data_IF_953253474511
#
_entry.id   IF_953253474511
#
_cell.length_a   1.000
_cell.length_b   1.000
_cell.length_c   1.000
_cell.angle_alpha   90.00
_cell.angle_beta   90.00
_cell.angle_gamma   90.00
#
_symmetry.space_group_name_H-M   'P 1'
#
loop_
_entity.id
_entity.type
_entity.pdbx_description
1 polymer ?
#
# COMPACT_ATOMS: atom_id res chain seq x y z
N UNK A 1 -10.11 4.56 -16.69
CA UNK A 1 -10.12 3.56 -15.51
C UNK A 1 -10.80 2.50 -16.81
N UNK A 2 -11.71 2.57 -16.83
CA UNK A 2 -12.48 1.85 -18.04
C UNK A 2 -11.96 1.42 -19.19
N UNK A 3 -11.66 2.50 -19.96
CA UNK A 3 -10.83 2.74 -21.17
C UNK A 3 -9.67 2.36 -21.26
N UNK A 4 -8.85 2.19 -20.26
CA UNK A 4 -7.40 1.49 -19.87
C UNK A 4 -7.45 -0.12 -19.81
N UNK A 5 -8.87 -0.62 -19.05
CA UNK A 5 -9.14 -1.72 -18.68
C UNK A 5 -9.12 -2.20 -20.14
N UNK A 6 -10.40 -2.05 -21.22
CA UNK A 6 -10.44 -2.29 -21.82
C UNK A 6 -9.61 -2.71 -23.41
N UNK A 7 -8.36 -1.91 -22.67
CA UNK A 7 -7.11 -2.02 -23.72
C UNK A 7 -6.33 -2.87 -23.55
N UNK A 8 -6.56 -3.06 -22.03
CA UNK A 8 -5.08 -4.21 -21.36
C UNK A 8 -5.89 -5.91 -21.33
N UNK A 9 -6.98 -6.12 -21.82
CA UNK A 9 -8.07 -7.39 -21.32
C UNK A 9 -7.34 -8.19 -22.93
N UNK A 10 -6.61 -9.31 -22.26
CA UNK A 10 -6.54 -10.14 -23.01
C UNK A 10 -7.23 -11.31 -23.44
N UNK A 11 -8.82 -11.03 -22.33
CA UNK A 11 -9.77 -12.30 -22.61
C UNK A 11 -9.89 -13.32 -21.30
N UNK A 12 -8.93 -13.25 -20.63
CA UNK A 12 -8.84 -14.06 -19.15
C UNK A 12 -9.18 -12.98 -18.20
N UNK A 13 -9.45 -11.68 -18.67
CA UNK A 13 -10.62 -10.69 -17.70
C UNK A 13 -9.08 -9.74 -16.98
N UNK A 14 -10.35 -8.64 -16.28
CA UNK A 14 -9.18 -7.61 -15.41
C UNK A 14 -9.15 -7.57 -13.50
N UNK A 15 -8.33 -7.93 -12.86
CA UNK A 15 -8.61 -7.16 -11.60
C UNK A 15 -8.06 -6.23 -11.30
N UNK A 16 -8.98 -5.21 -10.66
CA UNK A 16 -8.94 -3.93 -10.34
C UNK A 16 -8.46 -3.64 -9.02
N UNK A 17 -6.96 -3.02 -8.62
CA UNK A 17 -6.28 -3.03 -7.71
C UNK A 17 -6.66 -1.77 -7.39
N UNK A 18 -7.42 -1.58 -5.78
CA UNK A 18 -8.07 -0.34 -5.79
C UNK A 18 -7.69 0.16 -4.40
N UNK A 19 -6.91 1.23 -4.31
CA UNK A 19 -6.60 2.05 -2.72
C UNK A 19 -8.00 2.45 -2.34
N UNK A 20 -8.37 2.31 -0.88
CA UNK A 20 -9.66 2.38 -0.22
C UNK A 20 -9.10 4.00 0.01
N UNK A 21 -10.13 4.59 -0.92
CA UNK A 21 -10.47 6.19 -0.99
C UNK A 21 -11.42 6.37 -1.17
N UNK A 22 -12.73 7.04 -0.98
CA UNK A 22 -13.58 7.32 -1.39
C UNK A 22 -14.30 7.70 -2.62
N UNK A 23 -13.27 8.68 -3.11
CA UNK A 23 -13.53 8.81 -4.44
C UNK A 23 -12.99 7.97 -5.51
N UNK A 24 -11.64 7.09 -5.36
CA UNK A 24 -11.39 5.97 -5.55
C UNK A 24 -12.59 4.83 -5.84
N UNK A 25 -12.83 4.49 -4.89
CA UNK A 25 -13.78 3.58 -4.97
C UNK A 25 -14.76 3.68 -6.02
N UNK A 26 -15.40 5.21 -5.65
CA UNK A 26 -16.84 5.20 -6.49
C UNK A 26 -16.62 5.07 -7.79
N UNK A 27 -15.42 5.72 -8.42
CA UNK A 27 -14.62 5.78 -9.38
C UNK A 27 -14.56 4.31 -10.41
N UNK A 28 -13.78 3.25 -9.05
CA UNK A 28 -13.57 2.18 -9.62
C UNK A 28 -15.04 1.28 -9.25
N UNK A 29 -15.86 1.61 -8.83
CA UNK A 29 -17.06 0.83 -8.68
C UNK A 29 -18.05 1.07 -10.42
N UNK A 30 -18.02 2.25 -10.83
CA UNK A 30 -18.59 2.48 -11.80
C UNK A 30 -17.66 1.93 -13.22
N UNK A 31 -16.52 2.14 -12.90
CA UNK A 31 -15.86 1.62 -14.25
C UNK A 31 -16.26 -0.02 -14.13
N UNK A 32 -15.56 -0.77 -13.06
CA UNK A 32 -16.00 -2.11 -12.72
C UNK A 32 -17.40 -2.42 -13.15
N UNK A 33 -18.61 -1.60 -12.61
CA UNK A 33 -19.64 -1.97 -13.52
C UNK A 33 -19.73 -2.01 -15.09
N UNK A 34 -18.98 -0.84 -16.05
CA UNK A 34 -19.09 -0.50 -17.23
C UNK A 34 -18.16 -1.45 -17.86
N UNK A 35 -17.47 -2.08 -17.34
CA UNK A 35 -16.60 -3.14 -18.07
C UNK A 35 -17.32 -4.43 -17.66
N UNK A 36 -18.07 -5.08 -16.84
CA UNK A 36 -19.14 -5.97 -16.97
C UNK A 36 -20.19 -5.95 -17.76
N UNK A 37 -20.80 -4.87 -18.23
CA UNK A 37 -21.67 -4.75 -18.93
C UNK A 37 -21.43 -4.61 -20.73
N UNK A 38 -19.54 -4.52 -20.76
CA UNK A 38 -19.22 -4.91 -22.01
C UNK A 38 -18.77 -6.31 -22.15
N UNK A 39 -19.10 -6.97 -20.95
CA UNK A 39 -18.72 -8.66 -21.42
C UNK A 39 -17.42 -8.68 -21.03
N UNK A 40 -16.57 -8.08 -20.40
CA UNK A 40 -15.06 -8.33 -19.54
C UNK A 40 -15.40 -9.04 -18.23
N UNK A 41 -14.81 -9.97 -18.10
CA UNK A 41 -14.72 -10.38 -16.67
C UNK A 41 -13.75 -9.74 -15.76
N UNK A 42 -14.46 -9.01 -14.54
CA UNK A 42 -13.74 -8.16 -13.89
C UNK A 42 -14.15 -8.23 -12.57
N UNK A 43 -13.22 -8.15 -11.36
CA UNK A 43 -12.99 -8.60 -10.41
C UNK A 43 -12.31 -7.39 -9.64
N UNK A 44 -12.12 -6.77 -8.24
CA UNK A 44 -11.63 -6.31 -7.58
C UNK A 44 -10.54 -6.42 -6.24
N UNK A 45 -9.82 -5.51 -6.01
CA UNK A 45 -9.18 -6.13 -4.70
C UNK A 45 -8.60 -4.50 -3.91
N UNK A 46 -9.69 -4.85 -2.86
CA UNK A 46 -9.45 -3.20 -1.76
C UNK A 46 -8.39 -3.07 -1.13
N UNK A 47 -7.09 -2.08 -1.45
CA UNK A 47 -5.93 -2.33 -0.48
C UNK A 47 -6.10 -1.01 0.59
N UNK A 48 -6.06 -1.66 2.11
CA UNK A 48 -6.29 -1.05 3.01
C UNK A 48 -4.88 -1.16 3.90
N UNK A 49 -4.16 -0.89 3.66
CA UNK A 49 -2.56 -0.92 4.66
C UNK A 49 -2.31 0.09 5.30
N UNK A 50 -2.82 0.73 5.87
CA UNK A 50 -2.64 2.00 6.69
C UNK A 50 -3.37 2.21 7.85
N UNK A 51 -1.79 1.36 8.85
CA UNK A 51 -2.98 1.28 10.00
C UNK A 51 -2.92 2.47 11.57
N UNK A 52 -1.75 3.55 10.44
CA UNK A 52 -2.04 4.95 11.13
C UNK A 52 -3.73 5.42 11.81
N UNK A 53 -4.80 5.39 10.80
CA UNK A 53 -5.95 6.12 10.77
C UNK A 53 -6.98 4.95 10.72
N UNK A 54 -8.10 4.51 11.32
CA UNK A 54 -8.92 3.09 10.62
C UNK A 54 -9.97 4.09 10.65
N UNK A 55 -10.27 5.19 10.47
CA UNK A 55 -11.56 6.03 10.04
C UNK A 55 -11.43 7.21 9.68
N UNK A 56 -11.56 7.68 8.42
CA UNK A 56 -11.48 9.34 8.38
C UNK A 56 -12.76 10.04 7.74
N UNK A 57 -12.32 11.19 7.39
CA UNK A 57 -13.59 12.06 6.44
C UNK A 57 -13.27 10.94 5.37
N UNK A 58 -12.57 10.72 4.55
CA UNK A 58 -12.07 10.24 3.22
C UNK A 58 -11.83 9.06 3.27
N UNK A 59 -12.21 8.08 3.88
CA UNK A 59 -12.27 6.54 4.01
C UNK A 59 -13.06 6.08 4.84
N UNK A 60 -13.96 4.63 4.65
CA UNK A 60 -14.48 3.87 5.85
C UNK A 60 -13.07 2.87 5.56
N UNK A 61 -13.08 3.09 6.80
CA UNK A 61 -11.91 1.83 7.51
C UNK A 61 -10.64 2.34 7.81
N UNK A 62 -9.61 1.64 6.88
CA UNK A 62 -8.16 2.10 6.58
C UNK A 62 -7.77 2.23 5.57
N UNK A 63 -6.92 3.55 5.45
CA UNK A 63 -6.46 3.67 4.00
C UNK A 63 -5.58 2.81 3.15
N UNK A 64 -5.83 3.52 1.97
CA UNK A 64 -4.95 2.21 1.37
C UNK A 64 -3.74 3.27 0.41
N UNK A 65 -2.54 2.52 0.99
CA UNK A 65 -1.39 3.37 0.90
C UNK A 65 -0.22 2.31 -0.11
N UNK A 66 1.09 2.32 0.36
CA UNK A 66 2.18 1.73 -0.18
C UNK A 66 2.47 0.01 -0.69
N UNK A 67 1.40 -0.26 0.38
CA UNK A 67 1.47 -1.95 0.23
C UNK A 67 0.94 -2.21 -1.60
N UNK A 68 0.06 -1.17 -1.73
CA UNK A 68 -0.16 -1.51 -3.08
C UNK A 68 0.55 -2.03 -4.08
N UNK A 69 1.88 -0.98 -3.96
CA UNK A 69 2.98 -1.31 -5.00
C UNK A 69 3.72 -2.82 -5.19
N UNK A 70 3.79 -3.19 -3.63
CA UNK A 70 3.89 -4.88 -3.57
C UNK A 70 3.16 -5.55 -3.72
N UNK A 71 1.82 -5.60 -3.91
CA UNK A 71 0.75 -6.72 -4.39
C UNK A 71 0.65 -6.38 -5.81
N UNK A 72 0.48 -4.97 -6.41
CA UNK A 72 0.50 -4.91 -8.12
C UNK A 72 1.61 -5.74 -8.60
N UNK A 73 2.78 -5.54 -7.61
CA UNK A 73 4.30 -6.55 -8.09
C UNK A 73 3.90 -7.92 -7.91
N UNK A 74 3.64 -8.49 -7.11
CA UNK A 74 3.00 -10.07 -6.37
C UNK A 74 2.49 -10.95 -7.31
N UNK A 75 0.82 -9.91 -7.41
CA UNK A 75 -0.28 -9.93 -8.06
C UNK A 75 0.31 -10.50 -9.84
N UNK A 76 0.85 -9.69 -10.00
CA UNK A 76 1.28 -9.31 -11.95
C UNK A 76 2.38 -10.61 -11.95
N UNK A 77 3.08 -10.87 -11.30
CA UNK A 77 4.29 -11.93 -11.53
C UNK A 77 3.02 -13.22 -11.40
N UNK A 78 2.04 -13.66 -10.85
CA UNK A 78 1.32 -14.71 -10.34
C UNK A 78 0.30 -14.55 -12.34
N UNK A 79 -0.46 -13.31 -12.56
CA UNK A 79 -0.79 -13.14 -13.41
C UNK A 79 -0.12 -13.73 -14.78
N UNK A 80 0.96 -13.24 -14.95
CA UNK A 80 2.23 -13.72 -15.78
C UNK A 80 2.50 -15.11 -15.61
N UNK A 81 2.69 -15.90 -14.70
CA UNK A 81 2.41 -17.44 -14.33
C UNK A 81 1.70 -17.99 -15.05
N UNK A 82 0.78 -17.43 -15.96
CA UNK A 82 -0.99 -17.94 -15.88
C UNK A 82 -1.70 -18.09 -15.01
N UNK A 83 -1.68 -17.56 -13.87
CA UNK A 83 -2.84 -17.85 -12.43
C UNK A 83 -3.84 -17.57 -13.28
N UNK A 84 -4.96 -18.12 -12.38
CA UNK A 84 -6.61 -17.35 -13.12
C UNK A 84 -6.89 -16.22 -12.61
N UNK A 85 -7.86 -15.43 -13.08
CA UNK A 85 -8.26 -13.88 -12.25
C UNK A 85 -8.45 -14.24 -10.42
N UNK A 86 -9.98 -15.20 -10.85
CA UNK A 86 -10.03 -15.79 -9.15
C UNK A 86 -8.82 -16.36 -8.07
N UNK A 87 -7.62 -16.84 -8.78
CA UNK A 87 -6.21 -17.15 -8.13
C UNK A 87 -5.68 -15.51 -8.13
N UNK A 88 -5.53 -14.76 -8.76
CA UNK A 88 -4.74 -13.29 -8.22
C UNK A 88 -5.51 -12.39 -7.97
N UNK A 89 -6.96 -12.39 -7.68
CA UNK A 89 -7.54 -11.62 -6.76
C UNK A 89 -7.36 -12.55 -5.54
N UNK A 90 -7.55 -13.95 -4.69
CA UNK A 90 -7.46 -14.28 -3.62
C UNK A 90 -5.97 -14.01 -3.26
N UNK A 91 -5.14 -14.34 -3.78
CA UNK A 91 -3.67 -13.61 -3.32
C UNK A 91 -3.51 -12.22 -3.03
N UNK A 92 -4.05 -11.38 -3.85
CA UNK A 92 -4.27 -9.64 -3.77
C UNK A 92 -4.68 -9.75 -2.16
N UNK A 93 -5.99 -10.33 -2.27
CA UNK A 93 -6.68 -10.34 -0.54
C UNK A 93 -6.12 -10.88 0.42
N UNK A 94 -4.96 -11.99 0.25
CA UNK A 94 -4.12 -12.79 1.29
C UNK A 94 -3.32 -11.50 1.78
N UNK A 95 -2.10 -10.68 0.78
CA UNK A 95 -1.46 -10.16 0.50
C UNK A 95 -1.96 -8.89 1.17
N UNK A 96 -3.14 -8.39 1.08
CA UNK A 96 -3.72 -7.06 1.98
C UNK A 96 -3.96 -7.14 3.39
N UNK A 97 -4.15 -8.32 3.37
CA UNK A 97 -4.09 -8.71 5.00
C UNK A 97 -2.90 -9.08 5.86
N UNK A 98 -1.82 -9.25 5.30
CA UNK A 98 -0.33 -9.25 5.41
C UNK A 98 0.55 -7.87 5.42
N UNK A 99 -0.39 -7.21 5.08
CA UNK A 99 0.76 -5.63 4.53
C UNK A 99 0.48 -4.47 5.84
N UNK A 100 1.12 -3.94 5.85
CA UNK A 100 0.91 -3.19 7.19
C UNK A 100 1.73 -1.34 6.85
N UNK A 101 1.22 -0.35 6.78
CA UNK A 101 1.69 0.90 6.17
C UNK A 101 1.87 1.86 7.50
N UNK A 102 2.85 2.49 7.54
CA UNK A 102 2.51 3.85 8.47
C UNK A 102 3.27 5.38 7.47
N UNK A 103 3.25 6.27 7.17
CA UNK A 103 3.84 7.53 6.87
C UNK A 103 4.03 8.78 7.56
N UNK A 104 5.26 9.32 8.14
CA UNK A 104 5.36 10.34 8.47
C UNK A 104 5.32 11.76 7.19
N UNK A 105 5.14 13.09 7.64
CA UNK A 105 5.56 14.31 6.97
C UNK A 105 6.41 15.19 8.01
N UNK A 106 7.32 15.54 7.30
CA UNK A 106 7.90 16.64 7.81
C UNK A 106 7.63 18.11 7.07
N UNK A 107 7.11 17.74 5.97
CA UNK A 107 6.87 19.25 5.29
C UNK A 107 5.55 18.67 4.21
N UNK A 108 4.07 19.66 4.33
CA UNK A 108 3.23 19.30 3.70
C UNK A 108 3.77 19.14 1.76
N UNK A 109 2.84 18.72 1.26
CA UNK A 109 2.93 18.82 -0.61
C UNK A 109 1.79 20.00 -0.72
N UNK A 110 2.53 20.67 -2.12
CA UNK A 110 1.82 21.88 -2.61
C UNK A 110 1.11 21.22 -3.84
N UNK A 111 -0.20 20.96 -3.91
CA UNK A 111 -1.41 20.65 -5.05
C UNK A 111 -1.01 21.51 -6.17
N UNK A 112 -0.66 21.92 -6.80
CA UNK A 112 -0.50 22.48 -8.11
C UNK A 112 -1.94 23.23 -8.14
N UNK A 113 -3.34 22.83 -8.15
CA UNK A 113 -4.44 23.81 -8.34
C UNK A 113 -4.67 24.92 -7.23
N UNK A 114 -4.51 24.52 -6.15
CA UNK A 114 -4.24 25.06 -4.72
C UNK A 114 -3.68 26.13 -4.40
N UNK A 115 -1.98 25.80 -5.36
CA UNK A 115 -1.08 26.83 -5.26
C UNK A 115 -0.52 27.25 -3.84
N UNK A 116 -0.88 26.36 -2.78
CA UNK A 116 -0.36 26.41 -1.29
C UNK A 116 -0.17 25.11 -0.80
N UNK A 117 0.35 24.72 0.70
CA UNK A 117 0.91 23.71 0.96
C UNK A 117 -0.50 23.59 1.42
N UNK A 118 -0.79 22.18 1.92
CA UNK A 118 -2.01 21.55 1.99
C UNK A 118 -2.11 21.56 3.45
N UNK A 119 -1.23 21.70 4.13
CA UNK A 119 -1.01 21.68 6.18
C UNK A 119 0.15 22.29 5.91
N UNK A 120 0.59 23.01 7.53
CA UNK A 120 2.00 23.60 7.92
C UNK A 120 1.97 22.73 9.07
N UNK A 121 3.28 22.93 9.46
CA UNK A 121 4.30 22.48 10.70
C UNK A 121 5.22 23.37 10.74
N UNK A 122 5.09 23.16 12.55
CA UNK A 122 6.61 23.80 12.88
C UNK A 122 7.99 23.47 12.77
N UNK A 123 8.91 24.27 11.91
CA UNK A 123 10.29 23.78 11.98
C UNK A 123 10.70 22.23 12.93
N UNK A 124 10.33 22.05 13.62
CA UNK A 124 10.49 20.52 14.93
C UNK A 124 9.41 19.67 15.26
N UNK A 125 8.61 19.82 13.91
CA UNK A 125 7.07 19.41 14.10
C UNK A 125 6.93 18.23 13.18
N UNK A 126 6.69 17.01 13.11
CA UNK A 126 6.24 16.07 11.92
C UNK A 126 4.48 15.44 12.26
N UNK A 127 3.97 15.46 10.72
CA UNK A 127 2.45 14.85 11.10
C UNK A 127 3.02 13.08 11.04
N UNK A 128 1.92 12.53 11.91
CA UNK A 128 2.37 10.75 12.34
C UNK A 128 1.13 10.31 12.05
N UNK A 129 1.55 9.17 10.73
CA UNK A 129 0.60 8.86 10.09
C UNK A 129 -0.15 9.47 9.37
N UNK A 130 0.74 10.49 8.16
CA UNK A 130 0.13 11.47 7.12
C UNK A 130 -0.55 10.72 5.91
N UNK A 131 -1.39 10.53 5.40
CA UNK A 131 -1.95 10.44 3.76
C UNK A 131 -1.29 10.56 3.26
N UNK A 132 -1.51 9.59 1.51
CA UNK A 132 -0.44 10.37 0.98
C UNK A 132 -0.92 11.25 -0.06
N UNK A 133 -2.63 12.30 -0.03
CA UNK A 133 -3.07 12.89 -0.19
C UNK A 133 -2.85 13.95 0.55
N UNK A 134 -2.10 13.77 2.15
CA UNK A 134 -1.88 15.17 2.57
C UNK A 134 -2.55 15.10 4.03
N UNK A 135 -3.97 13.73 3.69
CA UNK A 135 -4.84 13.82 4.78
C UNK A 135 -3.96 13.89 6.68
N UNK A 136 -4.72 14.81 7.16
CA UNK A 136 -4.13 14.43 8.69
C UNK A 136 -3.94 12.54 9.45
N UNK A 137 -2.83 12.96 10.01
CA UNK A 137 -1.91 11.57 10.39
C UNK A 137 -3.51 11.50 11.84
N UNK A 138 -2.36 10.40 12.64
CA UNK A 138 -2.74 10.38 14.30
C UNK A 138 -3.04 11.32 15.17
N UNK A 139 -1.78 12.43 15.16
CA UNK A 139 -1.15 13.25 15.51
C UNK A 139 -0.18 14.32 15.31
N UNK A 140 -0.03 15.43 15.37
CA UNK A 140 1.23 16.01 15.30
C UNK A 140 1.76 16.06 17.03
N UNK A 141 3.31 15.80 16.08
CA UNK A 141 4.68 15.28 17.15
C UNK A 141 6.18 16.16 16.84
N UNK A 142 6.73 16.11 18.07
CA UNK A 142 8.02 17.06 17.87
C UNK A 142 8.72 15.89 16.92
N UNK A 143 9.54 16.47 16.39
CA UNK A 143 10.41 16.12 15.35
C UNK A 143 12.25 15.53 16.50
N UNK A 144 12.39 14.74 16.68
CA UNK A 144 13.57 14.28 17.41
C UNK A 144 15.05 13.86 16.63
N UNK A 145 15.05 12.92 16.56
CA UNK A 145 15.71 12.19 15.31
C UNK A 145 14.77 11.03 14.41
N UNK A 146 16.21 10.83 13.33
CA UNK A 146 15.53 9.80 12.45
C UNK A 146 15.56 8.47 13.23
N UNK A 147 16.31 8.06 14.42
CA UNK A 147 16.15 6.87 14.52
C UNK A 147 14.68 6.84 15.36
N UNK A 148 14.58 7.49 16.57
CA UNK A 148 13.35 7.55 17.48
C UNK A 148 11.57 7.25 16.46
N UNK A 149 12.27 8.39 15.15
CA UNK A 149 11.08 8.24 14.31
C UNK A 149 10.38 6.93 14.05
N UNK A 150 11.82 6.94 13.43
CA UNK A 150 11.60 4.98 13.07
C UNK A 150 11.10 4.15 14.00
N UNK A 151 11.43 3.97 14.97
CA UNK A 151 11.07 3.55 16.76
C UNK A 151 9.92 3.56 16.92
N UNK A 152 9.06 5.03 16.70
CA UNK A 152 7.55 5.30 16.73
C UNK A 152 6.72 4.29 15.77
N UNK A 153 7.54 4.40 14.57
CA UNK A 153 6.21 3.99 13.34
C UNK A 153 6.53 2.58 13.46
N UNK A 154 7.81 1.82 14.16
CA UNK A 154 7.84 0.23 13.57
C UNK A 154 6.83 0.00 14.82
N UNK A 155 6.95 0.43 16.12
CA UNK A 155 6.25 -0.15 17.34
C UNK A 155 4.92 0.14 16.78
N UNK A 156 3.96 1.26 16.25
CA UNK A 156 2.75 1.48 16.00
C UNK A 156 2.58 0.27 15.00
N UNK A 157 3.82 -0.15 13.96
CA UNK A 157 3.28 -1.20 13.04
C UNK A 157 2.74 -2.50 13.86
N UNK A 158 3.95 -2.76 14.89
CA UNK A 158 3.29 -4.10 15.25
C UNK A 158 2.16 -3.71 16.63
N UNK A 159 2.18 -2.65 17.85
CA UNK A 159 0.57 -3.01 18.29
C UNK A 159 -0.72 -2.82 17.38
N UNK A 160 -0.44 -3.06 15.97
CA UNK A 160 -1.45 -2.76 15.14
C UNK A 160 -1.80 -4.55 15.12
N UNK A 161 -2.70 -4.71 16.25
CA UNK A 161 -3.23 -6.55 16.03
C UNK A 161 -4.32 -6.77 15.06
N UNK A 162 -4.81 -7.81 15.20
CA UNK A 162 -5.75 -8.20 14.11
C UNK A 162 -6.96 -7.32 14.13
N UNK A 163 -7.67 -6.92 12.87
CA UNK A 163 -7.94 -6.08 12.55
C UNK A 163 -9.51 -7.21 11.42
N UNK A 164 -10.49 -6.65 12.31
CA UNK A 164 -11.21 -7.04 11.37
C UNK A 164 -12.46 -6.44 11.06
N UNK A 165 -12.45 -6.15 9.63
CA UNK A 165 -13.47 -5.83 8.99
C UNK A 165 -14.31 -6.08 7.35
N UNK A 166 -15.13 -5.92 6.79
CA UNK A 166 -16.07 -6.05 5.81
C UNK A 166 -15.28 -5.29 4.55
N UNK A 167 -14.55 -6.08 3.36
CA UNK A 167 -14.51 -5.23 1.98
C UNK A 167 -15.72 -5.56 1.20
N UNK A 168 -16.00 -5.32 0.26
CA UNK A 168 -16.49 -5.12 -0.78
C UNK A 168 -15.41 -5.75 -2.18
N UNK A 169 -16.11 -6.45 -3.20
CA UNK A 169 -15.53 -7.13 -4.24
C UNK A 169 -16.73 -7.36 -5.09
N UNK A 170 -16.08 -7.34 -6.34
CA UNK A 170 -17.47 -7.79 -7.46
C UNK A 170 -17.09 -8.97 -7.78
N UNK A 171 -18.14 -9.74 -7.95
CA UNK A 171 -18.31 -10.81 -8.25
C UNK A 171 -19.04 -11.17 -10.14
N UNK A 172 -17.79 -11.50 -10.85
CA UNK A 172 -18.13 -11.24 -12.37
C UNK A 172 -19.11 -12.27 -12.74
N UNK A 173 -19.46 -13.34 -11.70
CA UNK A 173 -20.73 -14.51 -12.16
C UNK A 173 -21.59 -14.27 -11.55
N UNK A 174 -21.79 -13.20 -10.61
CA UNK A 174 -23.69 -12.97 -10.27
C UNK A 174 -23.62 -11.76 -11.04
N UNK A 175 -22.59 -11.02 -11.41
CA UNK A 175 -23.00 -9.45 -11.41
C UNK A 175 -23.05 -8.35 -10.58
N UNK A 176 -22.43 -8.65 -9.39
CA UNK A 176 -22.93 -8.09 -8.40
C UNK A 176 -21.75 -7.62 -7.34
N UNK A 177 -21.73 -6.96 -6.56
CA UNK A 177 -20.65 -6.60 -4.92
C UNK A 177 -21.22 -7.35 -4.30
N UNK A 178 -20.09 -8.33 -3.62
CA UNK A 178 -20.16 -8.83 -2.70
C UNK A 178 -19.11 -8.06 -1.88
N UNK A 179 -19.78 -8.64 -0.34
CA UNK A 179 -19.08 -8.52 0.96
C UNK A 179 -18.22 -9.64 1.76
N UNK A 180 -17.60 -9.44 2.04
CA UNK A 180 -15.83 -10.58 2.57
C UNK A 180 -15.59 -9.72 3.72
N UNK A 181 -15.75 -10.89 4.99
CA UNK A 181 -15.30 -10.47 5.99
C UNK A 181 -13.84 -10.75 6.00
N UNK A 182 -12.82 -10.26 6.35
CA UNK A 182 -11.51 -10.02 5.99
C UNK A 182 -11.09 -10.20 7.81
N UNK A 183 -9.62 -10.24 7.76
CA UNK A 183 -8.86 -10.11 8.80
C UNK A 183 -7.49 -9.80 8.65
N UNK A 184 -6.65 -8.56 8.66
CA UNK A 184 -5.66 -7.76 8.66
C UNK A 184 -4.64 -9.28 10.18
N UNK A 185 -3.53 -9.28 9.39
CA UNK A 185 -2.95 -10.21 10.53
C UNK A 185 -1.78 -9.79 10.68
N UNK A 186 -1.79 -9.56 12.59
CA UNK A 186 -0.59 -9.06 13.20
C UNK A 186 0.82 -9.27 12.72
N UNK A 187 1.83 -8.42 12.59
CA UNK A 187 2.94 -9.06 12.72
C UNK A 187 4.02 -9.85 13.89
N UNK A 188 4.30 -10.73 13.86
CA UNK A 188 4.86 -11.70 14.85
C UNK A 188 6.35 -11.82 14.86
N UNK A 189 6.78 -11.97 16.05
CA UNK A 189 8.31 -12.63 15.76
C UNK A 189 8.36 -13.78 15.70
N UNK A 190 9.09 -14.21 14.43
CA UNK A 190 9.24 -15.69 13.60
C UNK A 190 8.91 -14.75 11.81
N UNK A 191 8.35 -14.08 11.70
CA UNK A 191 7.93 -13.51 10.24
C UNK A 191 8.61 -13.02 9.59
N UNK A 192 8.63 -13.15 8.10
CA UNK A 192 9.51 -12.93 7.63
C UNK A 192 8.80 -11.87 6.77
N UNK A 193 9.36 -10.74 6.17
CA UNK A 193 8.95 -9.70 5.03
C UNK A 193 9.58 -9.12 4.37
N UNK A 194 8.62 -8.80 3.45
CA UNK A 194 9.35 -7.47 2.34
C UNK A 194 9.11 -6.15 2.82
N UNK A 195 10.26 -5.44 3.05
CA UNK A 195 10.32 -4.06 3.34
C UNK A 195 10.31 -3.17 2.40
N UNK A 196 9.27 -1.86 2.54
CA UNK A 196 9.73 -0.91 1.72
C UNK A 196 9.94 0.18 2.61
N UNK A 197 10.68 1.18 1.94
CA UNK A 197 11.14 2.25 2.10
C UNK A 197 10.54 3.38 1.13
N UNK A 198 9.38 3.86 1.30
CA UNK A 198 8.91 4.73 0.29
C UNK A 198 9.06 6.24 0.58
N UNK A 199 9.59 6.91 -0.40
CA UNK A 199 9.42 8.55 -0.26
C UNK A 199 8.36 8.88 -0.64
N UNK A 200 7.58 9.96 0.25
CA UNK A 200 6.75 10.94 -0.12
C UNK A 200 6.56 12.02 -1.16
N UNK A 201 8.06 12.30 -1.77
CA UNK A 201 8.73 12.48 -2.75
C UNK A 201 9.76 13.88 -3.07
N UNK A 202 9.58 14.49 -1.60
CA UNK A 202 11.36 15.19 -1.35
C UNK A 202 12.51 14.62 -0.20
N UNK A 203 11.95 14.05 0.26
CA UNK A 203 13.13 13.33 0.73
C UNK A 203 14.18 12.81 -0.01
N UNK A 204 15.50 13.08 0.60
CA UNK A 204 16.61 12.56 0.13
C UNK A 204 16.94 10.89 -0.05
N UNK A 205 17.16 10.52 -1.18
CA UNK A 205 17.36 9.25 -1.24
C UNK A 205 18.78 8.34 0.38
N UNK A 206 19.44 9.16 0.77
CA UNK A 206 20.23 8.84 1.31
C UNK A 206 19.54 8.80 3.11
N UNK A 207 19.11 10.04 3.30
CA UNK A 207 17.76 10.00 4.34
C UNK A 207 17.17 8.51 4.32
N UNK A 208 16.27 7.88 3.33
CA UNK A 208 15.84 6.84 3.09
C UNK A 208 16.65 5.84 3.34
N UNK A 209 17.88 5.50 3.02
CA UNK A 209 18.79 4.53 3.52
C UNK A 209 19.40 4.53 5.27
N UNK A 210 19.01 5.76 5.80
CA UNK A 210 19.50 5.81 7.11
C UNK A 210 18.30 5.54 7.94
N UNK A 211 16.73 5.45 7.67
CA UNK A 211 15.40 5.04 7.67
C UNK A 211 15.51 3.51 7.98
N UNK A 212 15.97 2.87 6.21
CA UNK A 212 16.21 1.11 6.53
C UNK A 212 17.47 0.70 7.01
N UNK A 213 17.81 0.89 7.81
CA UNK A 213 19.17 0.98 8.42
C UNK A 213 18.65 0.59 9.94
N UNK A 214 17.96 1.87 10.51
CA UNK A 214 17.22 1.42 11.73
C UNK A 214 16.03 0.58 11.82
N UNK A 215 15.39 0.65 10.63
CA UNK A 215 14.11 -0.15 10.69
C UNK A 215 14.65 -1.79 10.54
N UNK A 216 15.88 -2.30 9.83
CA UNK A 216 16.50 -3.55 9.91
C UNK A 216 16.80 -3.75 11.51
N UNK A 217 17.37 -2.78 11.96
CA UNK A 217 17.90 -3.38 13.81
C UNK A 217 17.02 -3.25 14.26
N UNK A 218 15.25 -2.70 14.16
CA UNK A 218 14.29 -2.94 14.92
C UNK A 218 13.65 -3.94 14.60
N UNK A 219 13.34 -4.49 12.89
CA UNK A 219 13.09 -5.86 12.71
C UNK A 219 14.08 -7.14 13.59
N UNK A 220 15.46 -6.88 13.27
CA UNK A 220 15.89 -8.06 13.83
C UNK A 220 15.71 -8.74 15.30
N UNK A 221 15.52 -6.97 16.26
CA UNK A 221 15.18 -7.10 17.89
C UNK A 221 13.73 -7.26 17.90
N UNK A 222 13.00 -7.81 16.65
CA UNK A 222 11.65 -7.66 17.23
C UNK A 222 11.14 -9.16 16.74
N UNK A 223 12.73 -9.65 16.26
CA UNK A 223 12.23 -11.74 15.51
C UNK A 223 12.17 -11.68 14.37
N UNK A 224 11.83 -10.53 13.21
CA UNK A 224 11.61 -9.99 12.08
C UNK A 224 12.57 -10.37 11.09
N UNK A 225 12.15 -10.66 9.91
CA UNK A 225 13.69 -11.39 9.14
C UNK A 225 13.19 -10.40 7.54
N UNK A 226 13.98 -9.33 7.46
CA UNK A 226 13.86 -9.07 5.92
C UNK A 226 14.17 -9.61 5.06
N UNK A 227 13.67 -10.14 4.08
CA UNK A 227 14.14 -11.31 3.31
C UNK A 227 14.35 -10.68 1.78
N UNK A 228 13.41 -9.52 1.36
CA UNK A 228 13.63 -8.25 0.40
C UNK A 228 13.15 -7.42 0.65
N UNK A 229 13.83 -6.02 0.30
CA UNK A 229 13.50 -4.67 0.35
C UNK A 229 13.41 -3.71 -0.65
N UNK A 230 12.66 -2.79 -0.99
CA UNK A 230 12.48 -1.75 -2.00
C UNK A 230 12.46 -0.61 -1.45
N UNK A 231 13.33 0.49 -1.87
CA UNK A 231 13.42 1.55 -1.39
C UNK A 231 13.81 2.56 -2.10
N UNK A 232 12.84 3.52 -2.23
CA UNK A 232 13.19 4.79 -3.18
C UNK A 232 11.61 5.47 -3.81
N UNK A 233 11.15 6.33 -4.26
CA UNK A 233 10.01 7.00 -4.44
C UNK A 233 8.62 6.05 -5.48
N UNK A 234 7.82 5.31 -4.59
CA UNK A 234 6.81 4.30 -5.12
C UNK A 234 5.22 4.75 -5.51
N UNK A 235 5.38 5.47 -4.20
CA UNK A 235 3.73 5.74 -3.79
C UNK A 235 4.04 7.13 -3.22
N UNK A 236 4.36 8.47 -3.82
CA UNK A 236 4.58 9.63 -3.80
C UNK A 236 3.07 10.37 -3.57
N UNK A 237 3.46 11.65 -2.77
CA UNK A 237 2.27 12.43 -2.29
C UNK A 237 3.09 14.24 -3.05
N UNK A 238 3.41 13.78 -4.26
CA UNK A 238 3.56 15.26 -4.83
C UNK A 238 5.22 15.31 -4.14
N UNK A 239 5.33 16.47 -4.05
CA UNK A 239 6.48 17.23 -3.15
C UNK A 239 6.43 17.18 -1.71
N UNK A 240 5.76 16.27 -0.73
CA UNK A 240 5.80 16.30 0.59
C UNK A 240 7.07 15.62 0.97
N UNK A 241 8.06 16.63 1.85
CA UNK A 241 9.11 16.04 2.68
C UNK A 241 8.43 14.73 3.78
N UNK A 242 8.83 13.66 3.93
CA UNK A 242 8.38 12.94 4.64
C UNK A 242 8.61 11.22 3.57
N UNK A 243 8.03 10.30 4.56
CA UNK A 243 8.54 8.62 4.06
C UNK A 243 7.88 8.13 4.54
N UNK A 244 7.16 6.78 4.23
CA UNK A 244 6.52 5.95 4.78
C UNK A 244 7.26 4.51 5.09
N UNK A 245 6.77 3.77 5.52
CA UNK A 245 7.26 2.10 5.89
C UNK A 245 6.07 1.10 5.73
N UNK A 246 6.17 0.22 4.72
CA UNK A 246 5.41 -0.47 4.54
C UNK A 246 6.43 -2.05 5.21
N UNK A 247 5.87 -3.07 5.77
CA UNK A 247 5.84 -4.15 6.09
C UNK A 247 5.04 -5.43 5.66
N UNK A 248 5.49 -6.20 4.69
CA UNK A 248 4.49 -7.35 3.97
C UNK A 248 4.80 -8.62 4.50
N UNK A 249 4.00 -9.16 5.05
CA UNK A 249 4.36 -10.40 5.44
C UNK A 249 4.16 -11.60 4.04
N UNK A 250 5.56 -12.77 4.42
CA UNK A 250 5.85 -13.26 3.20
C UNK A 250 5.79 -14.96 3.61
N UNK A 251 5.66 -15.91 2.32
CA UNK A 251 6.01 -16.98 2.38
C UNK A 251 6.93 -17.16 1.34
N UNK A 252 7.54 -18.78 1.22
CA UNK A 252 8.34 -18.75 -0.32
C UNK A 252 7.86 -18.88 -1.71
N UNK A 253 6.62 -18.96 -1.69
CA UNK A 253 5.46 -18.86 -2.73
C UNK A 253 5.63 -17.20 -3.04
N UNK A 254 5.05 -16.75 -2.18
CA UNK A 254 5.04 -14.83 -2.31
C UNK A 254 6.98 -14.05 -2.41
N UNK A 255 7.69 -15.08 -1.94
CA UNK A 255 8.75 -14.70 -2.27
C UNK A 255 9.52 -15.01 -4.03
N UNK A 256 9.33 -16.57 -4.30
CA UNK A 256 9.34 -16.43 -5.68
C UNK A 256 8.47 -16.00 -6.72
N UNK A 257 7.57 -15.12 -6.34
CA UNK A 257 6.47 -13.99 -7.27
C UNK A 257 7.57 -12.95 -7.11
N UNK A 258 8.12 -12.50 -5.37
CA UNK A 258 8.91 -11.26 -5.69
C UNK A 258 10.23 -11.15 -6.68
N UNK A 259 10.51 -12.43 -6.91
CA UNK A 259 11.98 -12.39 -7.77
C UNK A 259 11.74 -12.65 -8.78
N UNK A 260 10.59 -13.63 -9.46
CA UNK A 260 10.13 -12.96 -10.47
C UNK A 260 10.37 -11.92 -11.57
N UNK A 261 10.68 -12.00 -12.91
CA UNK A 261 11.48 -10.55 -13.58
C UNK A 261 10.43 -9.67 -13.65
N UNK A 262 10.45 -8.48 -13.57
CA UNK A 262 9.21 -7.38 -13.71
C UNK A 262 9.66 -6.50 -14.67
N UNK A 263 9.42 -6.06 -15.85
CA UNK A 263 9.79 -4.72 -16.73
C UNK A 263 8.82 -3.82 -17.02
N UNK A 264 8.78 -2.91 -15.78
CA UNK A 264 7.88 -1.36 -16.48
C UNK A 264 8.46 -0.24 -15.83
N UNK A 265 7.97 0.73 -16.35
CA UNK A 265 9.00 1.91 -16.25
C UNK A 265 8.92 2.23 -14.83
N UNK A 266 8.43 1.83 -13.38
CA UNK A 266 8.75 2.06 -12.30
C UNK A 266 9.30 0.81 -11.47
N UNK A 267 9.35 -0.38 -12.53
CA UNK A 267 10.18 -1.34 -11.42
C UNK A 267 10.96 -2.12 -12.37
N UNK A 268 11.86 -2.80 -12.30
CA UNK A 268 12.57 -3.42 -13.71
C UNK A 268 13.77 -4.42 -12.65
N UNK A 269 13.62 -5.33 -12.53
CA UNK A 269 14.91 -6.75 -12.53
C UNK A 269 14.19 -8.01 -13.01
N UNK A 270 15.76 -8.83 -12.64
CA UNK A 270 15.12 -9.63 -13.42
C UNK A 270 15.37 -9.64 -15.06
N UNK A 271 15.09 -11.16 -16.09
CA UNK A 271 15.29 -11.23 -17.37
C UNK A 271 14.90 -12.10 -17.89
#
# INVERSE_FOLDING_TARGET
>A
IFECAMQIDGGEGVLLIIKNYTGDILNFETATELLHDSGVKVTTVVIDDDVAVKDSLYTAGLRGVANTVLIEKLVGAAAERGDSLDACAELGRKLNNQGHSIGIALGACTVPAAGKPSFTLADNEMEFGVGIHGEPGIDRRPFSSLDQTVDEMFDTLLENGSYHRTLRFWDYQQGSWQEEPQTKQPLQSGDRVIALVNNLGATPLSELYGVYNRLTTRCQQAGLTIERNLIGAYCTSLDMTGFSITLLKVDDETLALWDAPVHTPALNWGK
#
